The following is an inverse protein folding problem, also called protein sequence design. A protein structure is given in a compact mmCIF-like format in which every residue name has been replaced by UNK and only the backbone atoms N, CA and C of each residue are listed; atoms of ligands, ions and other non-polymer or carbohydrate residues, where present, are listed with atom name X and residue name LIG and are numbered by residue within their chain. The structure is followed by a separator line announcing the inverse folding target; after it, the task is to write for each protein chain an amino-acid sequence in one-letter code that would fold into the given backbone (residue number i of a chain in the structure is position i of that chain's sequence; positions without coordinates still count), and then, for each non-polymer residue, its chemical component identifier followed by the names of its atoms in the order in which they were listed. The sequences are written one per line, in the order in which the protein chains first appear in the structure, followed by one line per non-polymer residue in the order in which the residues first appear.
data_IF_238207033692
#
_entry.id   IF_238207033692
#
_cell.length_a   1.000
_cell.length_b   1.000
_cell.length_c   1.000
_cell.angle_alpha   90.00
_cell.angle_beta   90.00
_cell.angle_gamma   90.00
#
_symmetry.space_group_name_H-M   'P 1'
#
loop_
_entity.id
_entity.type
_entity.pdbx_description
1 polymer ?
#
# COMPACT_ATOMS: atom_id res chain seq x y z
N UNK A 1 3.84 20.08 10.09
CA UNK A 1 3.19 20.94 8.80
C UNK A 1 4.69 21.52 8.82
N UNK A 2 5.77 21.11 8.09
CA UNK A 2 6.78 21.50 7.66
C UNK A 2 7.31 21.07 6.24
N UNK A 3 6.79 20.02 5.32
CA UNK A 3 7.72 19.52 4.42
C UNK A 3 7.06 19.28 3.26
N UNK A 4 6.35 20.55 2.86
CA UNK A 4 5.39 20.85 1.63
C UNK A 4 6.22 21.85 0.77
N UNK A 5 7.34 22.22 1.93
CA UNK A 5 7.68 23.70 1.25
C UNK A 5 8.81 23.16 0.46
N UNK A 6 9.55 21.84 0.02
CA UNK A 6 11.30 21.19 -0.03
C UNK A 6 10.98 20.53 -1.51
N UNK A 7 9.51 19.99 -2.04
CA UNK A 7 8.96 19.42 -2.93
C UNK A 7 10.29 17.79 -2.01
N UNK A 8 10.01 17.60 -1.46
CA UNK A 8 10.15 16.12 -0.43
C UNK A 8 9.05 15.43 -0.66
N UNK A 9 8.91 13.95 -0.89
CA UNK A 9 8.10 13.14 -0.40
C UNK A 9 8.57 12.17 0.54
N UNK A 10 7.92 11.44 1.31
CA UNK A 10 8.77 10.70 2.08
C UNK A 10 7.51 9.21 1.80
N UNK A 11 8.12 7.94 1.94
CA UNK A 11 7.32 6.58 1.51
C UNK A 11 7.70 6.17 2.58
N UNK A 12 6.87 5.36 3.33
CA UNK A 12 6.90 4.40 4.57
C UNK A 12 6.54 3.15 4.12
N UNK A 13 7.12 2.06 3.88
CA UNK A 13 6.41 0.70 3.61
C UNK A 13 7.19 0.03 4.91
N UNK A 14 5.51 -1.18 4.60
CA UNK A 14 5.96 -2.05 6.10
C UNK A 14 4.76 -3.39 5.45
N UNK A 15 4.80 -4.48 6.36
CA UNK A 15 4.42 -5.99 5.74
C UNK A 15 3.51 -6.20 6.77
N UNK A 16 3.33 -5.06 7.90
CA UNK A 16 2.57 -5.21 9.34
C UNK A 16 2.07 -4.15 9.35
N UNK A 17 0.78 -4.10 9.89
CA UNK A 17 0.14 -2.57 9.64
C UNK A 17 -0.12 -2.06 10.97
N UNK A 18 -0.37 -3.03 12.10
CA UNK A 18 -0.06 -2.68 13.57
C UNK A 18 1.51 -2.07 13.70
N UNK A 19 2.62 -2.07 12.99
CA UNK A 19 3.81 -1.60 13.40
C UNK A 19 3.47 0.28 13.57
N UNK A 20 2.13 0.65 12.43
CA UNK A 20 2.27 2.16 13.02
C UNK A 20 1.65 2.76 13.94
N UNK A 21 0.86 1.60 14.72
CA UNK A 21 -0.23 2.05 15.37
C UNK A 21 0.58 1.71 16.96
N UNK A 22 1.67 0.71 17.38
CA UNK A 22 2.27 0.91 18.39
C UNK A 22 2.44 2.19 18.96
N UNK A 23 3.01 3.64 18.08
CA UNK A 23 3.44 4.54 18.54
C UNK A 23 2.37 5.73 18.32
N UNK A 24 2.01 6.88 19.14
CA UNK A 24 1.30 7.90 18.48
C UNK A 24 1.72 8.34 17.59
N UNK A 25 3.02 8.43 17.18
CA UNK A 25 3.99 9.82 16.47
C UNK A 25 3.76 8.37 15.03
N UNK A 26 3.70 7.33 14.96
CA UNK A 26 4.00 6.62 13.72
C UNK A 26 1.98 6.71 13.23
N UNK A 27 1.50 6.73 13.95
CA UNK A 27 -0.24 6.84 13.65
C UNK A 27 -0.15 8.36 13.01
N UNK A 28 0.25 9.71 13.72
CA UNK A 28 0.61 10.97 13.33
C UNK A 28 1.24 10.82 11.82
N UNK A 29 1.87 10.46 11.24
CA UNK A 29 2.46 10.32 10.30
C UNK A 29 1.69 9.45 9.28
N UNK A 30 1.30 8.39 9.29
CA UNK A 30 0.28 7.93 8.76
C UNK A 30 -1.36 8.77 8.45
N UNK A 31 -1.50 9.41 9.18
CA UNK A 31 -2.56 10.68 8.90
C UNK A 31 -2.53 11.48 8.28
N UNK A 32 -1.51 11.85 7.91
CA UNK A 32 -0.79 13.00 6.91
C UNK A 32 -0.49 12.70 5.81
N UNK A 33 -0.58 11.14 5.67
CA UNK A 33 -0.18 10.28 4.08
C UNK A 33 -1.35 11.06 3.57
N UNK A 34 -0.69 11.70 2.18
CA UNK A 34 -2.04 11.89 0.89
C UNK A 34 -2.23 10.61 0.15
N UNK A 35 -1.41 9.89 0.12
CA UNK A 35 -1.39 8.79 -0.68
C UNK A 35 -1.01 7.51 0.18
N UNK A 36 -2.46 6.57 0.11
CA UNK A 36 -2.16 4.98 0.90
C UNK A 36 -2.01 3.96 0.08
N UNK A 37 -1.30 3.44 -0.41
CA UNK A 37 -1.06 2.07 -0.77
C UNK A 37 -1.17 0.70 -0.38
N UNK A 38 -2.62 -0.27 -0.54
CA UNK A 38 -2.80 -1.39 0.26
C UNK A 38 -2.08 -3.09 -1.03
N UNK A 39 -1.33 -3.20 -0.91
CA UNK A 39 -0.87 -4.55 -1.75
C UNK A 39 -2.13 -5.39 -1.12
N UNK A 40 -1.82 -6.66 -1.22
CA UNK A 40 -2.49 -8.09 -0.43
C UNK A 40 -1.69 -7.82 0.88
N UNK A 41 -2.86 -8.24 1.68
CA UNK A 41 -2.81 -8.15 3.22
C UNK A 41 -3.61 -8.98 4.02
N UNK A 42 -2.95 -9.92 4.58
CA UNK A 42 -3.81 -11.07 5.32
C UNK A 42 -4.22 -10.27 6.45
N UNK A 43 -3.76 -9.23 7.09
CA UNK A 43 -3.92 -9.49 8.73
C UNK A 43 -4.92 -7.86 8.73
N UNK A 44 -5.47 -7.52 7.18
CA UNK A 44 -6.41 -6.83 7.34
C UNK A 44 -7.87 -7.04 7.43
N UNK A 45 -8.57 -6.55 8.92
CA UNK A 45 -9.50 -7.48 9.76
C UNK A 45 -10.26 -5.69 9.65
N UNK A 46 -11.34 -5.57 10.46
CA UNK A 46 -12.69 -5.45 10.59
C UNK A 46 -12.11 -3.93 11.28
N UNK A 47 -11.38 -4.27 12.23
CA UNK A 47 -10.33 -3.04 13.03
C UNK A 47 -9.44 -1.91 11.64
N UNK A 48 -8.97 -2.72 11.29
CA UNK A 48 -7.91 -1.89 10.21
C UNK A 48 -8.69 -1.10 9.35
N UNK A 49 -9.40 -1.58 9.06
CA UNK A 49 -10.48 -1.63 7.46
C UNK A 49 -11.00 -0.36 8.10
N UNK A 50 -11.66 -0.22 9.83
CA UNK A 50 -12.40 1.44 10.29
C UNK A 50 -11.31 2.42 10.36
N UNK A 51 -10.34 1.91 10.87
CA UNK A 51 -9.29 2.95 10.96
C UNK A 51 -8.95 3.80 9.41
N UNK A 52 -8.84 2.99 8.22
CA UNK A 52 -8.28 3.43 7.34
C UNK A 52 -9.72 4.01 6.86
N UNK A 53 -10.94 3.67 7.12
CA UNK A 53 -12.37 4.44 6.73
C UNK A 53 -12.45 3.10 5.50
N UNK A 54 -12.31 2.16 5.09
CA UNK A 54 -12.52 1.04 4.34
C UNK A 54 -13.74 0.47 4.37
N UNK A 55 -14.62 0.09 3.15
CA UNK A 55 -15.70 -0.33 3.43
C UNK A 55 -15.03 -2.02 3.15
N UNK A 56 -16.38 -2.81 2.92
CA UNK A 56 -16.33 -4.45 3.14
C UNK A 56 -16.14 -4.95 1.98
N UNK A 57 -16.25 -4.15 1.11
CA UNK A 57 -15.64 -4.72 -0.49
C UNK A 57 -14.37 -4.17 -0.65
N UNK A 58 -13.93 -2.89 -0.23
CA UNK A 58 -12.66 -2.41 -0.43
C UNK A 58 -11.44 -3.40 0.47
N UNK A 59 -12.13 -3.67 2.03
CA UNK A 59 -11.62 -5.08 2.90
C UNK A 59 -11.14 -6.00 2.36
N UNK A 60 -12.08 -6.85 1.40
CA UNK A 60 -12.14 -8.11 0.63
C UNK A 60 -10.92 -7.97 -0.69
N UNK A 61 -11.15 -6.47 -0.99
CA UNK A 61 -10.29 -6.56 -2.18
C UNK A 61 -8.74 -6.90 -1.59
N UNK A 62 -8.55 -6.10 -0.87
CA UNK A 62 -6.91 -5.60 -0.14
C UNK A 62 -6.69 -7.74 0.73
N UNK A 63 -7.64 -8.02 1.11
CA UNK A 63 -7.43 -9.31 1.82
C UNK A 63 -7.29 -10.32 0.58
N UNK A 64 -8.00 -10.43 -0.38
CA UNK A 64 -8.30 -11.11 -2.15
C UNK A 64 -7.08 -10.79 -3.09
N UNK A 65 -6.78 -9.59 -3.25
CA UNK A 65 -5.96 -9.17 -4.27
C UNK A 65 -4.39 -9.96 -4.50
N UNK A 66 -4.33 -9.79 -5.57
CA UNK A 66 -2.94 -10.68 -6.43
C UNK A 66 -1.52 -10.03 -5.59
N UNK A 67 -0.84 -11.11 -4.44
CA UNK A 67 0.76 -10.54 -4.43
C UNK A 67 1.62 -9.83 -5.29
N UNK A 68 1.20 -10.55 -6.54
CA UNK A 68 2.26 -10.45 -7.30
C UNK A 68 2.74 -12.01 -8.06
N UNK A 69 2.55 -12.02 -9.70
CA UNK A 69 2.53 -13.84 -9.88
C UNK A 69 3.03 -13.17 -11.01
N UNK A 70 4.22 -14.49 -11.44
CA UNK A 70 4.71 -14.31 -12.69
C UNK A 70 4.06 -14.51 -13.86
N UNK A 71 3.24 -15.40 -13.37
CA UNK A 71 2.28 -16.10 -14.85
C UNK A 71 1.04 -15.26 -14.74
N UNK A 72 0.85 -14.17 -13.82
CA UNK A 72 -0.05 -12.97 -14.30
C UNK A 72 0.46 -11.40 -14.67
N UNK A 73 1.37 -11.31 -14.16
CA UNK A 73 2.71 -10.42 -15.12
C UNK A 73 2.38 -9.34 -14.11
N UNK A 74 1.59 -9.46 -13.34
CA UNK A 74 0.83 -7.82 -12.31
C UNK A 74 0.78 -8.62 -10.81
N UNK A 75 0.82 -7.60 -9.72
CA UNK A 75 -0.22 -7.07 -8.96
C UNK A 75 -1.11 -6.42 -8.68
N UNK A 76 -1.98 -6.99 -7.97
CA UNK A 76 -3.17 -5.79 -7.48
C UNK A 76 -2.84 -5.11 -6.09
N UNK A 77 -3.26 -3.53 -6.39
CA UNK A 77 -3.40 -2.99 -4.89
C UNK A 77 -4.28 -2.10 -4.97
N UNK A 78 -4.65 -1.36 -3.61
CA UNK A 78 -6.06 -0.81 -3.39
C UNK A 78 -4.99 0.62 -3.24
N UNK A 79 -5.45 1.64 -3.68
CA UNK A 79 -4.65 3.36 -3.68
C UNK A 79 -5.74 4.01 -3.01
N UNK A 80 -5.98 4.76 -2.47
CA UNK A 80 -6.28 6.19 -1.37
C UNK A 80 -5.47 6.97 -2.13
N UNK A 81 -6.46 8.09 -2.98
CA UNK A 81 -6.31 9.47 -2.56
C UNK A 81 -6.83 10.22 -2.28
N UNK A 82 -6.87 11.32 -1.60
CA UNK A 82 -7.70 12.34 -1.11
C UNK A 82 -9.00 11.68 -0.57
N UNK A 83 -8.84 10.26 0.33
CA UNK A 83 -10.33 9.17 0.65
C UNK A 83 -10.95 8.67 -0.55
N UNK A 84 -10.22 8.96 -1.87
CA UNK A 84 -10.72 7.97 -3.15
C UNK A 84 -10.34 6.80 -3.08
N UNK A 85 -10.43 5.21 -2.89
CA UNK A 85 -9.94 4.48 -3.30
C UNK A 85 -10.46 3.79 -4.60
N UNK A 86 -9.44 3.06 -5.26
CA UNK A 86 -9.40 2.61 -6.39
C UNK A 86 -8.75 1.32 -6.31
N UNK A 87 -9.00 0.19 -7.08
CA UNK A 87 -7.92 -0.97 -7.01
C UNK A 87 -7.19 -0.62 -8.63
N UNK A 88 -6.36 -1.15 -8.18
CA UNK A 88 -5.18 -0.81 -10.11
C UNK A 88 -3.99 -2.11 -9.84
N UNK A 89 -3.95 -2.37 -10.64
CA UNK A 89 -2.87 -3.48 -11.24
C UNK A 89 -1.34 -2.72 -11.23
N UNK A 90 -0.36 -3.22 -10.71
CA UNK A 90 0.98 -2.60 -10.63
C UNK A 90 1.55 -3.69 -11.73
N UNK A 91 2.45 -3.22 -12.27
CA UNK A 91 3.06 -3.85 -13.46
C UNK A 91 4.29 -3.84 -13.70
N UNK A 92 5.52 -4.17 -13.87
CA UNK A 92 7.01 -3.94 -14.04
C UNK A 92 7.20 -4.16 -15.37
N UNK A 93 7.57 -2.28 -15.90
CA UNK A 93 8.27 -2.32 -17.26
C UNK A 93 9.04 -3.57 -17.54
N UNK A 94 9.29 -4.06 -18.94
CA UNK A 94 10.20 -4.47 -19.23
C UNK A 94 11.69 -4.14 -19.12
N UNK A 95 12.37 -3.50 -18.86
CA UNK A 95 13.48 -2.75 -18.30
C UNK A 95 14.00 -2.59 -17.14
N UNK A 96 12.35 -3.13 -16.10
CA UNK A 96 12.61 -3.22 -14.70
C UNK A 96 12.86 -4.75 -14.42
N UNK A 97 11.91 -5.34 -15.09
CA UNK A 97 11.80 -7.08 -15.05
C UNK A 97 13.23 -7.43 -15.10
N UNK A 98 14.32 -6.73 -15.98
CA UNK A 98 15.62 -7.50 -16.33
C UNK A 98 16.00 -7.90 -15.54
N UNK A 99 16.24 -6.55 -13.97
CA UNK A 99 16.91 -5.88 -12.62
C UNK A 99 16.50 -7.06 -11.86
N UNK A 100 14.69 -7.30 -12.00
CA UNK A 100 14.60 -8.06 -10.66
C UNK A 100 14.96 -9.40 -11.27
N UNK A 101 15.11 -10.17 -12.70
CA UNK A 101 15.51 -11.62 -13.10
C UNK A 101 17.16 -11.66 -12.91
N UNK A 102 17.55 -10.38 -12.81
CA UNK A 102 19.20 -10.67 -12.41
C UNK A 102 19.38 -10.63 -11.05
N UNK A 103 18.59 -10.24 -9.99
CA UNK A 103 19.05 -10.44 -8.59
C UNK A 103 18.55 -12.16 -8.22
N UNK A 104 17.75 -12.97 -8.85
CA UNK A 104 16.97 -14.34 -8.70
C UNK A 104 18.55 -15.19 -9.17
N UNK A 105 19.40 -14.61 -9.39
CA UNK A 105 20.78 -15.87 -10.23
C UNK A 105 21.70 -16.05 -9.32
#
# INVERSE_FOLDING_TARGET
LHHRDHDLSIQLVTQTVDEFFERPAAEMILDQCAIKQFHRLDGMDDHWAAEFGLNDAQKRFVQEAVPGNEALGYAEALVGVDGEWRGIEVRALDAERQVIEADTM
#
